data_IF_487665885323
#
_entry.id   IF_487665885323
#
_cell.length_a   1.000
_cell.length_b   1.000
_cell.length_c   1.000
_cell.angle_alpha   90.00
_cell.angle_beta   90.00
_cell.angle_gamma   90.00
#
_symmetry.space_group_name_H-M   'P 1'
#
loop_
_entity.id
_entity.type
_entity.pdbx_description
1 polymer ?
#
# COMPACT_ATOMS: atom_id res chain seq x y z
N UNK A 1 -35.13 65.53 26.88
CA UNK A 1 -33.81 64.73 27.36
C UNK A 1 -33.58 62.93 27.00
N UNK A 2 -32.86 62.58 25.58
CA UNK A 2 -33.02 61.32 25.08
C UNK A 2 -31.17 61.31 25.10
N UNK A 3 -30.98 60.27 25.97
CA UNK A 3 -29.02 59.67 26.17
C UNK A 3 -28.69 58.93 25.07
N UNK A 4 -26.71 59.22 24.70
CA UNK A 4 -26.71 58.69 24.35
C UNK A 4 -26.03 57.38 24.95
N UNK A 5 -25.66 56.29 24.05
CA UNK A 5 -25.27 55.49 24.18
C UNK A 5 -24.13 54.26 23.31
N UNK A 6 -23.01 54.78 23.88
CA UNK A 6 -21.70 54.48 22.54
C UNK A 6 -21.70 52.98 23.33
N UNK A 7 -21.21 52.04 22.00
CA UNK A 7 -20.94 50.74 22.15
C UNK A 7 -20.17 50.44 22.40
N UNK A 8 -19.43 49.44 23.67
CA UNK A 8 -18.61 48.79 23.90
C UNK A 8 -17.89 48.05 23.38
N UNK A 9 -16.37 48.15 22.42
CA UNK A 9 -15.69 46.94 21.67
C UNK A 9 -15.17 45.74 22.37
N UNK A 10 -15.92 44.60 22.01
CA UNK A 10 -15.54 43.11 22.01
C UNK A 10 -14.40 42.97 22.36
N UNK A 11 -13.33 42.44 22.80
CA UNK A 11 -12.14 41.66 21.79
C UNK A 11 -12.53 40.21 21.91
N UNK A 12 -12.47 39.77 20.87
CA UNK A 12 -12.36 38.48 20.96
C UNK A 12 -10.91 37.93 20.83
N UNK A 13 -10.83 37.02 21.62
CA UNK A 13 -9.30 36.82 21.87
C UNK A 13 -9.60 34.87 21.48
N UNK A 14 -9.41 34.49 20.06
CA UNK A 14 -8.62 33.55 19.39
C UNK A 14 -7.91 33.23 20.38
N UNK A 15 -7.72 32.24 21.22
CA UNK A 15 -6.62 30.36 21.54
C UNK A 15 -6.74 29.96 20.90
N UNK A 16 -5.90 29.77 20.18
CA UNK A 16 -5.77 28.38 18.85
C UNK A 16 -5.67 27.00 20.24
N UNK A 17 -6.19 26.10 19.66
CA UNK A 17 -5.87 24.85 20.23
C UNK A 17 -5.13 24.10 19.22
N UNK A 18 -4.37 23.78 19.45
CA UNK A 18 -3.56 22.82 18.42
C UNK A 18 -4.43 21.01 18.58
N UNK A 19 -4.98 20.61 17.97
CA UNK A 19 -5.56 19.44 18.27
C UNK A 19 -4.17 18.30 17.99
N UNK A 20 -4.04 17.33 18.98
CA UNK A 20 -2.79 16.42 18.85
C UNK A 20 -3.07 16.05 17.59
N UNK A 21 -2.68 15.63 16.39
CA UNK A 21 -3.07 14.67 15.26
C UNK A 21 -2.35 13.42 15.67
N UNK A 22 -3.35 12.67 16.01
CA UNK A 22 -3.29 10.71 16.69
C UNK A 22 -2.49 10.48 15.21
N UNK A 23 -1.38 10.36 14.83
CA UNK A 23 -0.71 9.10 13.78
C UNK A 23 -1.51 8.20 14.05
N UNK A 24 -2.17 7.18 13.63
CA UNK A 24 -2.63 5.78 13.85
C UNK A 24 -1.85 5.18 12.97
N UNK A 25 -0.82 4.63 14.03
CA UNK A 25 0.35 3.42 13.68
C UNK A 25 -0.67 1.94 13.37
N UNK A 26 -0.65 2.01 12.01
CA UNK A 26 -1.01 0.83 11.08
C UNK A 26 -0.44 -0.48 11.30
N UNK A 27 -0.30 -1.37 11.80
CA UNK A 27 -0.09 -2.91 12.03
C UNK A 27 0.16 -2.77 10.52
N UNK A 28 1.62 -2.41 9.94
CA UNK A 28 1.94 -3.11 8.75
C UNK A 28 3.47 -4.10 9.23
N UNK A 29 3.27 -5.26 8.32
CA UNK A 29 4.84 -5.94 8.31
C UNK A 29 6.12 -5.37 7.60
N UNK A 30 5.98 -4.37 7.87
CA UNK A 30 7.38 -3.34 7.47
C UNK A 30 8.13 -4.12 7.07
N UNK A 31 9.34 -4.07 6.02
CA UNK A 31 10.56 -4.47 6.08
C UNK A 31 11.59 -3.43 4.77
N UNK A 32 12.49 -3.69 4.76
CA UNK A 32 13.66 -2.59 4.10
C UNK A 32 14.36 -3.39 3.38
N UNK A 33 14.91 -3.07 2.52
CA UNK A 33 16.28 -3.32 1.38
C UNK A 33 16.70 -2.96 0.96
N UNK A 34 17.94 -3.07 1.66
CA UNK A 34 19.79 -2.71 1.50
C UNK A 34 20.39 -2.90 0.27
N UNK A 35 21.40 -2.54 -0.31
CA UNK A 35 22.15 -2.94 -1.79
C UNK A 35 22.77 -4.10 -1.06
N UNK A 36 22.52 -5.21 -1.99
CA UNK A 36 23.41 -6.42 -1.65
C UNK A 36 22.37 -7.44 -0.26
N UNK A 37 21.07 -6.97 -0.42
CA UNK A 37 20.05 -7.96 0.72
C UNK A 37 20.43 -9.43 -0.28
N UNK A 38 20.71 -10.56 0.62
CA UNK A 38 20.09 -11.79 0.08
C UNK A 38 18.70 -11.94 -0.22
N UNK A 39 18.42 -12.23 -1.48
CA UNK A 39 17.23 -12.60 -1.67
C UNK A 39 16.50 -13.89 -1.03
N UNK A 40 17.28 -14.65 -0.52
CA UNK A 40 16.65 -15.59 -0.06
C UNK A 40 15.86 -15.52 1.54
N UNK A 41 16.32 -14.03 2.10
CA UNK A 41 16.34 -13.69 3.47
C UNK A 41 15.20 -12.77 3.48
N UNK A 42 14.36 -12.46 2.33
CA UNK A 42 13.47 -11.07 2.55
C UNK A 42 11.93 -12.42 2.18
N UNK A 43 11.50 -12.62 3.17
CA UNK A 43 10.26 -13.83 2.77
C UNK A 43 9.42 -12.99 4.55
N UNK A 44 8.24 -12.25 3.86
CA UNK A 44 7.38 -11.99 4.69
C UNK A 44 6.10 -12.63 4.52
N UNK A 45 5.20 -13.50 5.48
CA UNK A 45 3.69 -13.39 5.45
C UNK A 45 2.66 -13.13 5.49
N UNK A 46 1.50 -13.22 5.59
CA UNK A 46 0.43 -12.66 5.50
C UNK A 46 -1.00 -13.72 4.90
N UNK A 47 -2.11 -13.49 5.12
CA UNK A 47 -3.23 -13.92 4.29
C UNK A 47 -4.16 -12.65 3.78
N UNK A 48 -4.37 -13.77 2.36
CA UNK A 48 -5.46 -12.47 1.58
C UNK A 48 -6.73 -12.27 2.11
N UNK A 49 -7.57 -11.69 2.42
CA UNK A 49 -9.05 -11.17 2.65
C UNK A 49 -9.78 -10.06 2.22
N UNK A 50 -11.31 -9.98 2.90
CA UNK A 50 -11.95 -9.04 1.99
C UNK A 50 -12.31 -8.50 0.43
N UNK A 51 -13.41 -8.14 0.20
CA UNK A 51 -14.36 -7.83 -0.34
C UNK A 51 -14.37 -5.94 -1.36
N UNK A 52 -13.25 -5.26 -1.00
CA UNK A 52 -12.92 -4.10 -1.65
C UNK A 52 -12.17 -4.24 -2.29
N UNK A 53 -12.98 -3.59 -3.88
CA UNK A 53 -12.11 -4.00 -5.02
C UNK A 53 -10.69 -2.66 -5.36
N UNK A 54 -9.47 -3.60 -5.41
CA UNK A 54 -8.78 -3.21 -5.18
C UNK A 54 -8.64 -2.19 -6.72
N UNK A 55 -9.21 -2.34 -7.72
CA UNK A 55 -10.00 -1.30 -8.65
C UNK A 55 -9.92 -0.12 -7.90
N UNK A 56 -10.59 0.25 -7.37
CA UNK A 56 -10.70 1.64 -6.53
C UNK A 56 -9.79 2.16 -5.78
N UNK A 57 -9.03 1.43 -5.86
CA UNK A 57 -7.28 2.58 -5.47
C UNK A 57 -6.37 2.79 -6.71
N UNK A 58 -6.46 2.10 -8.01
CA UNK A 58 -6.21 2.08 -8.75
C UNK A 58 -6.60 1.30 -10.12
N UNK A 59 -6.96 1.58 -10.94
CA UNK A 59 -7.19 0.82 -12.46
C UNK A 59 -6.56 -0.26 -13.19
N UNK A 60 -5.38 0.88 -13.60
CA UNK A 60 -4.40 -0.44 -14.46
C UNK A 60 -2.60 0.35 -13.85
N UNK A 61 -1.89 -0.16 -14.11
CA UNK A 61 -0.09 0.28 -14.13
C UNK A 61 0.03 1.33 -15.27
N UNK A 62 1.04 1.52 -15.29
CA UNK A 62 1.84 2.21 -16.39
C UNK A 62 1.82 1.34 -17.67
N UNK A 63 2.14 0.09 -17.28
CA UNK A 63 2.38 -0.05 -18.70
C UNK A 63 0.70 -1.28 -18.95
N UNK A 64 -0.13 -0.58 -19.24
CA UNK A 64 -1.67 -0.78 -19.23
C UNK A 64 -2.10 -2.43 -18.36
N UNK A 65 -1.24 -3.47 -17.75
CA UNK A 65 -1.75 -4.02 -16.40
C UNK A 65 -2.39 -3.85 -15.88
N UNK A 66 -4.34 -4.44 -15.78
CA UNK A 66 -5.47 -4.28 -14.91
C UNK A 66 -4.41 -4.59 -13.26
N UNK A 67 -5.04 -3.70 -12.54
CA UNK A 67 -4.84 -3.29 -11.38
C UNK A 67 -6.23 -3.90 -10.44
N UNK A 68 -6.32 -5.58 -10.53
CA UNK A 68 -8.28 -5.85 -10.50
C UNK A 68 -7.57 -7.29 -9.24
N UNK A 69 -8.83 -7.41 -8.81
CA UNK A 69 -9.35 -8.02 -7.30
C UNK A 69 -10.09 -7.47 -6.17
N UNK A 70 -9.57 -8.60 -4.99
CA UNK A 70 -10.34 -7.83 -4.09
C UNK A 70 -9.06 -7.99 -2.38
N UNK A 71 -9.20 -6.98 -1.61
CA UNK A 71 -8.26 -7.32 -0.64
C UNK A 71 -9.03 -5.98 0.82
N UNK A 72 -8.31 -5.61 1.47
CA UNK A 72 -8.78 -4.77 2.58
C UNK A 72 -8.47 -2.84 1.95
N UNK A 73 -8.83 -2.06 1.96
CA UNK A 73 -8.74 -0.99 1.50
C UNK A 73 -7.21 -0.12 1.92
N UNK A 74 -6.92 -1.18 2.84
CA UNK A 74 -5.42 -0.64 3.35
C UNK A 74 -4.04 -1.47 2.79
N UNK A 75 -3.38 -1.07 2.61
CA UNK A 75 -1.95 -2.20 2.49
C UNK A 75 -1.14 -2.83 3.17
N UNK A 76 -1.49 -4.43 3.34
CA UNK A 76 -0.98 -5.66 3.76
C UNK A 76 0.34 -5.23 4.06
N UNK A 77 1.40 -4.52 3.35
CA UNK A 77 2.55 -4.18 3.64
C UNK A 77 3.28 -3.09 3.06
N UNK A 78 4.49 -2.88 3.78
CA UNK A 78 5.23 -1.54 3.39
C UNK A 78 6.89 -2.09 3.41
N UNK A 79 6.98 -1.97 1.88
CA UNK A 79 8.49 -2.22 1.53
C UNK A 79 9.37 -0.58 1.65
N UNK A 80 10.47 -0.93 2.53
CA UNK A 80 11.22 0.18 2.29
C UNK A 80 12.44 -0.35 1.32
N UNK A 81 12.73 0.63 0.47
CA UNK A 81 13.88 0.49 -0.68
C UNK A 81 15.15 1.49 -0.12
N UNK A 82 15.91 1.28 0.49
CA UNK A 82 16.98 2.47 0.85
C UNK A 82 17.95 2.58 -0.40
N UNK A 83 17.99 2.14 -1.08
CA UNK A 83 18.57 2.41 -2.65
C UNK A 83 17.72 2.14 -3.71
N UNK A 84 18.44 2.65 -4.71
CA UNK A 84 17.72 1.90 -6.06
C UNK A 84 18.01 1.25 -6.33
N UNK A 85 17.39 0.19 -6.94
CA UNK A 85 17.16 -1.25 -7.44
C UNK A 85 17.07 -1.41 -8.78
N UNK A 86 18.06 -2.03 -9.77
CA UNK A 86 17.62 -2.07 -11.58
C UNK A 86 17.00 -3.19 -11.88
N UNK A 87 16.55 -3.74 -10.53
CA UNK A 87 15.81 -4.97 -10.66
C UNK A 87 14.87 -5.84 -9.44
N UNK A 88 13.77 -5.75 -9.52
CA UNK A 88 12.85 -6.42 -8.30
C UNK A 88 12.00 -7.41 -8.98
N UNK A 89 11.99 -8.72 -8.68
CA UNK A 89 11.07 -9.68 -8.43
C UNK A 89 10.36 -10.14 -7.54
N UNK A 90 8.74 -9.07 -7.48
CA UNK A 90 8.30 -9.41 -6.08
C UNK A 90 7.03 -10.88 -6.51
N UNK A 91 6.98 -12.07 -5.74
CA UNK A 91 6.34 -12.67 -6.26
C UNK A 91 4.96 -13.20 -4.27
N UNK A 92 4.36 -14.10 -5.00
CA UNK A 92 3.31 -14.60 -3.94
C UNK A 92 3.95 -15.79 -3.94
N UNK A 93 3.27 -16.85 -2.88
CA UNK A 93 3.28 -18.22 -2.87
C UNK A 93 2.11 -18.51 -1.82
N UNK A 94 0.73 -18.83 -2.36
CA UNK A 94 -0.55 -19.00 -1.30
C UNK A 94 -0.69 -20.72 -1.89
N UNK A 95 0.03 -21.41 -1.71
CA UNK A 95 -0.20 -22.82 -2.39
C UNK A 95 -1.14 -23.01 -3.46
N UNK A 96 -0.93 -22.14 -4.63
CA UNK A 96 -2.11 -22.22 -5.80
C UNK A 96 -4.01 -21.77 -5.37
N UNK A 97 -3.71 -20.42 -4.75
CA UNK A 97 -4.50 -19.94 -4.98
C UNK A 97 -4.59 -18.90 -5.83
N UNK A 98 -5.81 -18.01 -6.44
CA UNK A 98 -5.60 -17.14 -7.20
C UNK A 98 -5.10 -15.48 -6.77
N UNK A 99 -4.24 -15.27 -6.60
CA UNK A 99 -3.83 -13.70 -5.94
C UNK A 99 -3.76 -13.06 -7.23
N UNK A 100 -3.90 -11.40 -6.48
CA UNK A 100 -3.77 -10.40 -7.04
C UNK A 100 -2.71 -9.86 -6.39
N UNK A 101 -1.60 -8.97 -6.94
CA UNK A 101 -0.48 -7.66 -6.17
C UNK A 101 -0.72 -6.27 -6.94
N UNK A 102 -0.76 -5.63 -6.40
CA UNK A 102 -1.02 -4.11 -6.63
C UNK A 102 0.00 -3.89 -5.12
N UNK A 103 1.16 -2.79 -6.46
CA UNK A 103 2.50 -2.12 -5.61
C UNK A 103 2.36 -0.32 -6.04
N UNK A 104 2.18 0.26 -4.78
CA UNK A 104 2.01 1.57 -5.15
C UNK A 104 3.46 2.30 -4.37
N UNK A 105 4.70 2.97 -5.46
CA UNK A 105 5.80 3.57 -4.74
C UNK A 105 4.91 5.66 -3.96
N UNK A 106 5.59 5.76 -3.42
CA UNK A 106 5.46 6.93 -2.52
C UNK A 106 5.17 8.02 -4.37
N UNK A 107 6.54 7.99 -4.89
CA UNK A 107 6.57 8.40 -5.77
C UNK A 107 5.63 8.24 -7.16
N UNK A 108 4.21 8.13 -6.75
CA UNK A 108 2.62 7.46 -7.53
C UNK A 108 3.23 6.28 -9.00
N UNK A 109 4.44 5.47 -8.66
CA UNK A 109 4.54 4.57 -9.36
C UNK A 109 3.72 3.58 -9.28
N UNK A 110 3.13 2.62 -10.10
CA UNK A 110 1.78 1.40 -9.85
C UNK A 110 2.67 0.86 -11.22
N UNK A 111 2.80 -1.02 -10.11
CA UNK A 111 2.50 -1.72 -10.67
C UNK A 111 1.79 -2.96 -9.97
N UNK A 112 1.26 -3.78 -11.28
CA UNK A 112 0.05 -4.82 -10.76
C UNK A 112 0.31 -5.89 -11.81
N UNK A 113 0.15 -6.83 -10.59
CA UNK A 113 0.47 -8.28 -11.41
C UNK A 113 -0.88 -9.26 -10.41
N UNK A 114 -1.10 -10.25 -11.59
CA UNK A 114 -2.07 -11.36 -10.67
C UNK A 114 -1.44 -12.37 -11.53
N UNK A 115 -1.86 -13.96 -11.04
CA UNK A 115 -1.99 -15.05 -11.60
C UNK A 115 -2.54 -14.69 -13.19
N UNK A 116 -1.50 -15.40 -13.55
CA UNK A 116 -2.40 -15.57 -15.48
C UNK A 116 -1.93 -16.95 -15.83
N UNK A 117 -2.66 -17.53 -16.64
CA UNK A 117 -2.73 -18.74 -16.97
C UNK A 117 -2.60 -19.99 -15.64
N UNK A 118 -1.57 -21.02 -16.00
CA UNK A 118 -1.47 -22.14 -15.07
C UNK A 118 -0.87 -21.69 -13.45
N UNK A 119 -0.07 -19.87 -13.84
CA UNK A 119 0.37 -19.52 -12.50
C UNK A 119 -0.51 -19.15 -11.53
N UNK A 120 -1.56 -19.42 -10.62
CA UNK A 120 -2.05 -18.71 -10.12
C UNK A 120 -2.01 -17.44 -8.58
N UNK A 121 -0.69 -17.55 -8.53
CA UNK A 121 0.62 -16.98 -7.61
C UNK A 121 0.28 -15.40 -8.30
N UNK A 122 0.35 -14.32 -8.02
CA UNK A 122 0.77 -13.17 -8.71
C UNK A 122 2.05 -12.82 -8.71
N UNK A 123 2.80 -12.40 -9.06
CA UNK A 123 3.71 -12.11 -9.73
C UNK A 123 4.37 -10.62 -10.91
N UNK A 124 5.15 -9.89 -10.03
CA UNK A 124 5.45 -8.82 -10.86
C UNK A 124 7.02 -8.67 -10.64
N UNK A 125 7.58 -8.56 -12.52
CA UNK A 125 8.54 -8.26 -12.52
C UNK A 125 9.15 -6.70 -13.06
N UNK A 126 10.00 -5.88 -12.27
CA UNK A 126 9.84 -4.74 -12.34
C UNK A 126 11.60 -4.63 -12.70
N UNK A 127 11.85 -3.49 -13.50
CA UNK A 127 13.51 -2.74 -14.10
C UNK A 127 13.17 -1.07 -13.04
N UNK A 128 14.11 -0.66 -13.18
CA UNK A 128 14.58 1.10 -12.32
C UNK A 128 13.69 1.19 -10.88
N UNK A 129 13.58 0.69 -9.84
CA UNK A 129 12.90 0.92 -8.99
C UNK A 129 13.68 2.10 -8.11
N UNK A 130 13.44 3.07 -7.49
CA UNK A 130 13.94 4.13 -6.85
C UNK A 130 13.28 3.73 -5.21
N UNK A 131 14.33 4.35 -4.71
CA UNK A 131 14.53 4.34 -2.74
C UNK A 131 13.60 5.28 -2.15
N UNK A 132 12.91 4.49 -1.88
CA UNK A 132 11.74 5.12 -1.06
C UNK A 132 10.63 3.88 -0.39
N UNK A 133 9.51 4.05 -0.05
CA UNK A 133 8.47 3.34 0.32
C UNK A 133 6.87 3.13 -0.76
N UNK A 134 6.74 1.87 -0.33
CA UNK A 134 6.28 0.81 -1.62
C UNK A 134 5.13 -0.04 -0.82
N UNK A 135 3.85 0.80 -0.77
CA UNK A 135 2.28 0.16 -0.01
C UNK A 135 2.26 -1.12 -0.91
N UNK A 136 1.93 -2.01 -0.41
CA UNK A 136 2.01 -3.59 -1.00
C UNK A 136 0.41 -4.15 -0.70
N UNK A 137 -0.80 -4.16 -1.45
CA UNK A 137 -1.93 -5.08 -1.64
C UNK A 137 -1.88 -6.71 -1.91
N UNK A 138 -1.97 -7.81 -1.11
CA UNK A 138 -1.57 -8.71 -1.68
C UNK A 138 -3.14 -9.37 -1.24
N UNK A 139 -4.07 -9.46 -2.59
CA UNK A 139 -5.73 -9.67 -2.46
C UNK A 139 -5.68 -11.36 -3.44
N UNK A 140 -6.80 -11.53 -3.70
CA UNK A 140 -7.74 -12.74 -3.91
C UNK A 140 -8.27 -12.16 -5.48
N UNK A 141 -8.55 -13.03 -6.43
CA UNK A 141 -9.31 -12.56 -7.46
C UNK A 141 -10.56 -13.09 -7.64
N UNK A 142 -10.64 -13.77 -6.46
CA UNK A 142 -12.49 -13.57 -5.73
C UNK A 142 -12.42 -12.85 -4.34
N UNK A 143 -13.57 -12.51 -4.12
CA UNK A 143 -14.11 -11.30 -2.68
C UNK A 143 -14.58 -12.21 -1.64
N UNK A 144 -13.53 -11.64 -0.24
CA UNK A 144 -13.37 -12.93 1.24
C UNK A 144 -12.90 -13.89 0.30
N UNK A 145 -12.00 -14.37 -0.01
CA UNK A 145 -11.01 -15.66 0.07
C UNK A 145 -9.91 -15.47 0.74
N UNK A 146 -10.00 -16.35 1.39
CA UNK A 146 -9.04 -16.30 2.49
C UNK A 146 -7.64 -17.18 2.14
N UNK A 147 -6.92 -16.71 1.92
CA UNK A 147 -5.69 -17.79 1.83
C UNK A 147 -3.88 -17.09 2.20
N UNK A 148 -4.04 -18.09 3.79
CA UNK A 148 -2.09 -17.65 3.52
C UNK A 148 -1.31 -17.47 2.34
N UNK A 149 -0.13 -16.96 2.81
CA UNK A 149 0.73 -16.27 1.54
C UNK A 149 2.06 -16.46 2.04
N UNK A 150 3.16 -16.26 0.96
CA UNK A 150 4.61 -16.25 1.91
C UNK A 150 4.36 -15.33 0.52
N UNK A 151 5.23 -13.27 0.42
CA UNK A 151 5.79 -12.42 -0.33
C UNK A 151 7.18 -12.70 -0.08
N UNK A 152 7.79 -13.01 -0.93
CA UNK A 152 9.48 -12.69 -1.84
C UNK A 152 9.87 -11.49 -2.35
N UNK A 153 10.94 -11.28 -2.39
CA UNK A 153 11.85 -9.83 -3.15
C UNK A 153 12.88 -10.70 -3.72
N UNK A 154 13.19 -10.61 -5.05
CA UNK A 154 14.68 -11.28 -5.34
C UNK A 154 14.92 -9.94 -6.34
#
# INVERSE_FOLDING_TARGET
>A
MLKSRSPSLISIVLTGFTLPVLAQKYDFNDFSLAAGFNPTEVIVTGYTSGAYSLASIVNQDKYGNPCMGYGDPKPDHIMVLENDFPKLTIQVDSGGQDTTLIIKGSNNEIRCGFGQDNLKDALIKGSDWQAGEYYIWVGSIVPNQRANYRLSVK
#
